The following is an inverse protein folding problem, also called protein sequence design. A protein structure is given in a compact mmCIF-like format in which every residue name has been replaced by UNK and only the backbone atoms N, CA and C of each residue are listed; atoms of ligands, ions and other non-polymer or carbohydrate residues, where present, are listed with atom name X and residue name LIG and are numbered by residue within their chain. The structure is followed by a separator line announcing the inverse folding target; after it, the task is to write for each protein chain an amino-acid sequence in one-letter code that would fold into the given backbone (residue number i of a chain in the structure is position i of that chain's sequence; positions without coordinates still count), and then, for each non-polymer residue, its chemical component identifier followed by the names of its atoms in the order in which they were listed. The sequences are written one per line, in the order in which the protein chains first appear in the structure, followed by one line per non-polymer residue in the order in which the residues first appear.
data_IF_680893638534
#
_entry.id   IF_680893638534
#
_cell.length_a   1.000
_cell.length_b   1.000
_cell.length_c   1.000
_cell.angle_alpha   90.00
_cell.angle_beta   90.00
_cell.angle_gamma   90.00
#
_symmetry.space_group_name_H-M   'P 1'
#
loop_
_entity.id
_entity.type
_entity.pdbx_description
1 polymer ?
#
# COMPACT_ATOMS: atom_id res chain seq x y z
N UNK A 1 12.16 30.82 34.33
CA UNK A 1 12.04 29.37 35.20
C UNK A 1 11.80 28.65 33.67
N UNK A 2 12.24 27.97 33.03
CA UNK A 2 12.23 26.78 32.46
C UNK A 2 11.08 26.84 31.24
N UNK A 3 11.39 26.97 30.41
CA UNK A 3 10.34 26.51 29.33
C UNK A 3 10.79 25.26 28.67
N UNK A 4 9.11 24.71 28.70
CA UNK A 4 8.77 23.27 28.16
C UNK A 4 7.76 23.54 27.54
N UNK A 5 7.63 24.08 26.41
CA UNK A 5 6.65 23.62 25.19
C UNK A 5 7.23 22.35 24.53
N UNK A 6 6.43 21.34 25.05
CA UNK A 6 7.09 20.15 24.07
C UNK A 6 6.91 20.17 22.79
N UNK A 7 8.00 20.31 22.28
CA UNK A 7 8.31 19.87 20.86
C UNK A 7 7.51 18.66 20.37
N UNK A 8 6.64 18.51 19.70
CA UNK A 8 5.64 17.55 19.40
C UNK A 8 6.62 17.19 18.45
N UNK A 9 7.12 15.26 18.49
CA UNK A 9 7.81 14.76 17.58
C UNK A 9 7.19 15.01 16.15
N UNK A 10 8.39 15.31 15.44
CA UNK A 10 8.28 15.04 14.27
C UNK A 10 7.89 13.83 13.37
N UNK A 11 6.20 14.40 12.83
CA UNK A 11 5.48 13.76 12.03
C UNK A 11 5.56 11.83 12.13
N UNK A 12 4.58 11.53 13.01
CA UNK A 12 4.73 9.89 12.96
C UNK A 12 3.58 9.73 12.39
N UNK A 13 4.09 9.78 10.85
CA UNK A 13 3.26 9.30 9.58
C UNK A 13 2.51 7.63 10.17
N UNK A 14 1.42 7.11 10.10
CA UNK A 14 1.26 6.12 10.22
C UNK A 14 1.86 4.72 9.27
N UNK A 15 2.46 3.56 9.67
CA UNK A 15 3.21 2.92 9.35
C UNK A 15 2.14 2.26 8.04
N UNK A 16 3.26 2.39 6.90
CA UNK A 16 2.45 1.76 5.68
C UNK A 16 1.82 0.85 5.82
N UNK A 17 2.11 -0.42 6.44
CA UNK A 17 1.31 -1.41 6.74
C UNK A 17 1.50 -1.72 8.00
N UNK A 18 0.27 -2.56 8.76
CA UNK A 18 0.08 -2.86 10.25
C UNK A 18 0.94 -4.40 9.70
N UNK A 19 1.96 -4.56 10.73
CA UNK A 19 2.87 -5.20 10.74
C UNK A 19 2.38 -6.37 11.48
N UNK A 20 1.33 -6.17 12.47
CA UNK A 20 0.72 -7.31 13.08
C UNK A 20 -0.48 -8.33 12.41
N UNK A 21 -1.35 -7.62 11.34
CA UNK A 21 -1.98 -7.77 10.24
C UNK A 21 -1.22 -8.97 9.21
N UNK A 22 0.00 -8.50 9.08
CA UNK A 22 0.68 -9.38 8.02
C UNK A 22 0.90 -10.68 8.49
N UNK A 23 1.88 -10.13 10.04
CA UNK A 23 2.37 -11.56 10.80
C UNK A 23 1.18 -12.64 10.99
N UNK A 24 -0.05 -11.91 11.29
CA UNK A 24 -1.45 -12.85 11.75
C UNK A 24 -1.65 -13.68 10.36
N UNK A 25 -1.57 -12.89 9.06
CA UNK A 25 -1.86 -13.52 7.62
C UNK A 25 -0.71 -15.08 7.19
N UNK A 26 0.81 -14.85 7.58
CA UNK A 26 1.69 -15.17 7.22
C UNK A 26 1.85 -16.57 8.22
N UNK A 27 1.25 -16.29 9.26
CA UNK A 27 1.07 -17.45 10.73
C UNK A 27 0.24 -18.43 10.50
N UNK A 28 -1.01 -18.11 9.37
CA UNK A 28 -2.21 -19.35 9.04
C UNK A 28 -0.99 -20.51 7.80
N UNK A 29 0.25 -20.12 7.39
CA UNK A 29 0.60 -20.87 6.42
C UNK A 29 2.35 -21.40 7.03
N UNK A 30 2.73 -22.68 6.60
CA UNK A 30 3.83 -23.10 6.90
C UNK A 30 4.63 -22.21 6.07
N UNK A 31 6.41 -22.13 6.30
CA UNK A 31 6.95 -21.22 5.19
C UNK A 31 7.46 -21.22 3.74
N UNK A 32 6.83 -22.52 3.10
CA UNK A 32 6.50 -22.34 1.46
C UNK A 32 5.09 -21.31 1.04
N UNK A 33 3.99 -21.94 2.26
CA UNK A 33 3.17 -20.63 2.19
C UNK A 33 3.11 -19.37 2.12
N UNK A 34 3.95 -19.04 3.12
CA UNK A 34 4.47 -17.87 3.76
C UNK A 34 5.17 -16.98 2.54
N UNK A 35 5.58 -17.56 1.76
CA UNK A 35 6.94 -16.79 0.65
C UNK A 35 5.66 -16.96 -0.65
N UNK A 36 5.33 -17.90 -0.73
CA UNK A 36 4.38 -17.94 -2.31
C UNK A 36 3.45 -16.80 -1.86
N UNK A 37 2.85 -16.26 -0.06
CA UNK A 37 2.09 -15.48 -0.52
C UNK A 37 2.39 -13.97 -0.15
N UNK A 38 3.69 -13.79 0.16
CA UNK A 38 4.43 -12.47 0.15
C UNK A 38 5.04 -12.68 -1.60
N UNK A 39 5.25 -13.25 -2.52
CA UNK A 39 5.70 -13.29 -3.93
C UNK A 39 4.51 -12.71 -4.66
N UNK A 40 3.32 -13.62 -4.12
CA UNK A 40 2.09 -13.25 -4.81
C UNK A 40 1.46 -11.74 -4.62
N UNK A 41 1.69 -11.03 -3.27
CA UNK A 41 1.16 -9.76 -2.94
C UNK A 41 2.17 -8.83 -3.50
N UNK A 42 3.47 -9.10 -3.56
CA UNK A 42 4.70 -8.40 -4.50
C UNK A 42 4.26 -7.77 -5.64
N UNK A 43 3.51 -8.94 -6.58
CA UNK A 43 3.37 -9.03 -7.41
C UNK A 43 2.25 -8.80 -7.85
N UNK A 44 1.17 -8.76 -7.08
CA UNK A 44 -0.41 -7.81 -7.68
C UNK A 44 -0.14 -6.46 -7.05
N UNK A 45 0.46 -5.41 -6.16
CA UNK A 45 0.91 -4.52 -5.56
C UNK A 45 1.77 -4.03 -7.45
N UNK A 46 2.84 -4.74 -8.06
CA UNK A 46 3.67 -4.23 -8.87
C UNK A 46 2.52 -4.25 -9.96
N UNK A 47 1.87 -5.00 -10.39
CA UNK A 47 0.95 -4.81 -11.05
C UNK A 47 -0.12 -3.48 -11.47
N UNK A 48 -0.62 -3.89 -10.06
CA UNK A 48 -1.24 -2.57 -10.26
C UNK A 48 -0.95 -1.11 -10.11
N UNK A 49 0.33 -1.25 -9.98
CA UNK A 49 1.38 0.60 -9.73
C UNK A 49 1.51 0.54 -11.09
N UNK A 50 1.69 -0.59 -12.41
CA UNK A 50 1.99 -0.63 -13.81
C UNK A 50 0.46 0.33 -14.47
N UNK A 51 -0.72 0.00 -13.97
CA UNK A 51 -1.48 -0.05 -14.44
C UNK A 51 -2.00 1.91 -13.95
N UNK A 52 -1.63 2.01 -12.60
CA UNK A 52 -1.90 3.40 -12.39
C UNK A 52 -0.42 4.61 -13.05
N UNK A 53 0.62 3.38 -13.72
CA UNK A 53 1.34 4.67 -14.66
C UNK A 53 1.02 5.20 -16.18
N UNK A 54 0.22 4.07 -16.84
CA UNK A 54 -0.04 3.98 -17.97
C UNK A 54 -1.44 3.85 -18.62
N UNK A 55 -2.06 3.55 -16.97
CA UNK A 55 -3.87 3.43 -17.89
C UNK A 55 -4.88 4.34 -18.43
N UNK A 56 -5.84 4.05 -18.69
CA UNK A 56 -6.80 5.12 -19.25
C UNK A 56 -7.52 5.41 -17.75
N UNK A 57 -8.49 6.67 -17.65
CA UNK A 57 -9.10 6.77 -16.32
C UNK A 57 -9.81 5.52 -16.13
N UNK A 58 -10.92 4.64 -16.85
CA UNK A 58 -11.21 3.61 -16.52
C UNK A 58 -10.08 2.35 -15.96
N UNK A 59 -9.61 2.17 -16.27
CA UNK A 59 -8.53 1.31 -15.54
C UNK A 59 -8.01 1.58 -14.79
N UNK A 60 -7.52 3.09 -14.23
CA UNK A 60 -7.24 3.44 -12.85
C UNK A 60 -8.38 3.42 -12.16
N UNK A 61 -9.10 3.71 -12.20
CA UNK A 61 -10.40 3.75 -11.62
C UNK A 61 -10.96 1.98 -11.15
N UNK A 62 -10.41 1.08 -11.91
CA UNK A 62 -10.70 -0.56 -11.44
C UNK A 62 -9.17 -0.45 -10.63
N UNK A 63 -7.89 -0.62 -11.07
CA UNK A 63 -6.98 -0.66 -10.08
C UNK A 63 -7.21 -0.18 -8.72
N UNK A 64 -7.30 0.92 -8.72
CA UNK A 64 -7.77 1.74 -7.45
C UNK A 64 -9.14 0.95 -6.67
N UNK A 65 -9.78 0.93 -7.10
CA UNK A 65 -10.71 -0.34 -6.66
C UNK A 65 -10.62 -1.50 -6.01
N UNK A 66 -9.38 -2.49 -6.76
CA UNK A 66 -9.15 -3.61 -6.11
C UNK A 66 -7.83 -3.30 -5.04
N UNK A 67 -7.12 -2.25 -5.35
CA UNK A 67 -5.77 -2.03 -4.52
C UNK A 67 -6.75 -1.58 -3.55
N UNK A 68 -7.72 -1.04 -3.13
CA UNK A 68 -8.50 -0.82 -2.14
C UNK A 68 -8.74 -1.78 -0.94
N UNK A 69 -9.19 -3.06 -1.90
CA UNK A 69 -9.51 -4.37 -1.05
C UNK A 69 -8.30 -5.37 -1.10
N UNK A 70 -7.11 -5.05 -1.74
CA UNK A 70 -5.83 -5.50 -1.38
C UNK A 70 -5.40 -5.41 -0.46
N UNK A 71 -4.99 -3.64 -0.16
CA UNK A 71 -4.99 -2.89 0.81
C UNK A 71 -5.36 -2.87 2.03
N UNK A 72 -6.60 -3.09 2.24
CA UNK A 72 -7.75 -3.20 3.56
C UNK A 72 -6.96 -4.63 4.33
N UNK A 73 -7.21 -6.30 2.94
CA UNK A 73 -6.94 -7.36 3.70
C UNK A 73 -5.05 -7.34 4.16
N UNK A 74 -4.28 -6.78 3.87
CA UNK A 74 -2.96 -6.89 4.13
C UNK A 74 -2.48 -5.45 5.51
N UNK A 75 -3.62 -4.62 5.94
CA UNK A 75 -3.29 -3.86 7.03
C UNK A 75 -2.89 -2.35 6.23
N UNK A 76 -2.76 -2.55 5.16
CA UNK A 76 -2.01 -1.24 4.24
C UNK A 76 -3.33 0.04 4.29
N UNK A 77 -3.87 0.38 5.73
CA UNK A 77 -5.15 1.57 5.46
C UNK A 77 -4.94 2.71 5.26
N UNK A 78 -3.88 3.29 5.28
CA UNK A 78 -3.67 4.60 4.60
C UNK A 78 -3.62 4.41 2.24
N UNK A 79 -2.88 3.01 2.46
CA UNK A 79 -3.05 2.88 0.81
C UNK A 79 -4.66 2.65 0.39
N UNK A 80 -5.43 1.93 1.46
CA UNK A 80 -6.61 1.44 1.27
C UNK A 80 -7.50 2.92 0.93
N UNK A 81 -7.42 4.11 2.02
CA UNK A 81 -7.90 5.57 1.77
C UNK A 81 -7.63 6.18 0.42
N UNK A 82 -6.45 6.23 0.18
CA UNK A 82 -5.92 6.94 -1.05
C UNK A 82 -6.56 6.17 -2.21
N UNK A 83 -6.09 5.05 -2.44
CA UNK A 83 -6.94 4.21 -3.64
C UNK A 83 -8.96 4.42 -3.77
N UNK A 84 -9.32 4.16 -2.58
CA UNK A 84 -10.87 4.60 -2.13
C UNK A 84 -11.19 6.27 -2.99
N UNK A 85 -10.08 7.21 -2.65
CA UNK A 85 -10.20 8.60 -3.18
C UNK A 85 -10.19 8.57 -4.71
N UNK A 86 -9.04 8.09 -4.96
CA UNK A 86 -9.18 7.62 -6.69
C UNK A 86 -10.24 6.96 -7.27
N UNK A 87 -10.34 6.07 -7.13
CA UNK A 87 -11.65 4.99 -7.33
C UNK A 87 -12.83 5.89 -7.44
N UNK A 88 -13.04 6.53 -6.67
CA UNK A 88 -14.31 7.79 -6.69
C UNK A 88 -13.65 8.98 -7.80
N UNK A 89 -12.90 9.44 -7.96
CA UNK A 89 -12.20 10.76 -9.01
C UNK A 89 -12.15 10.42 -10.34
N UNK A 90 -11.45 8.88 -10.59
CA UNK A 90 -10.66 8.80 -11.65
C UNK A 90 -11.61 9.03 -12.74
N UNK A 91 -12.59 8.91 -13.20
CA UNK A 91 -13.56 8.58 -14.59
C UNK A 91 -13.96 9.96 -14.77
N UNK A 92 -13.70 10.40 -15.36
CA UNK A 92 -13.56 12.02 -15.82
C UNK A 92 -12.79 12.87 -15.50
N UNK A 93 -11.48 12.64 -15.56
CA UNK A 93 -10.18 12.86 -15.40
C UNK A 93 -9.48 13.19 -16.64
N UNK A 94 -8.84 14.13 -16.77
CA UNK A 94 -8.41 14.55 -18.24
C UNK A 94 -6.59 13.77 -17.65
N UNK A 95 -6.00 13.47 -18.78
CA UNK A 95 -4.84 12.48 -18.17
C UNK A 95 -3.86 13.27 -17.33
N UNK A 96 -3.91 14.47 -17.44
CA UNK A 96 -2.72 15.33 -16.32
C UNK A 96 -3.28 15.13 -15.04
N UNK A 97 -4.70 15.21 -15.02
CA UNK A 97 -5.14 15.23 -13.64
C UNK A 97 -5.02 13.93 -13.19
N UNK A 98 -5.20 12.81 -13.58
CA UNK A 98 -5.38 11.43 -13.72
C UNK A 98 -3.77 11.01 -12.75
N UNK A 99 -2.71 11.54 -13.64
CA UNK A 99 -1.64 11.88 -13.48
C UNK A 99 -0.89 12.37 -12.15
N UNK A 100 -1.67 13.28 -11.56
CA UNK A 100 -1.66 14.04 -10.59
C UNK A 100 -1.75 13.35 -9.29
N UNK A 101 -3.06 12.94 -9.47
CA UNK A 101 -3.90 12.19 -8.12
C UNK A 101 -2.95 10.61 -8.23
N UNK A 102 -2.78 9.94 -9.32
CA UNK A 102 -2.21 8.64 -8.96
C UNK A 102 -0.63 8.66 -8.40
N UNK A 103 -0.20 9.77 -8.49
CA UNK A 103 1.38 9.89 -8.00
C UNK A 103 1.59 10.19 -6.45
N UNK A 104 0.83 10.41 -6.09
CA UNK A 104 1.16 9.92 -4.39
C UNK A 104 0.30 8.37 -4.26
N UNK A 105 -0.45 8.02 -4.89
CA UNK A 105 -0.85 6.47 -4.80
C UNK A 105 0.26 5.24 -5.41
N UNK A 106 1.04 5.61 -6.35
CA UNK A 106 2.36 5.29 -6.30
C UNK A 106 3.44 5.04 -5.48
N UNK A 107 3.48 6.20 -4.99
CA UNK A 107 4.64 6.72 -3.93
C UNK A 107 4.11 5.45 -2.86
N UNK A 108 2.79 5.21 -2.22
CA UNK A 108 2.37 4.67 -1.30
C UNK A 108 2.67 3.34 -1.15
N UNK A 109 2.35 2.99 -2.96
CA UNK A 109 2.08 1.28 -2.91
C UNK A 109 3.91 0.86 -3.08
N UNK A 110 4.76 1.77 -3.43
CA UNK A 110 6.16 1.63 -3.26
C UNK A 110 7.06 1.67 -1.60
N UNK A 111 6.09 2.89 -0.83
CA UNK A 111 6.04 2.30 1.04
C UNK A 111 5.76 1.09 1.46
N UNK A 112 5.06 0.22 1.00
CA UNK A 112 3.97 -1.17 1.12
C UNK A 112 4.87 -1.99 0.67
N UNK A 113 5.36 -2.11 -0.71
CA UNK A 113 6.31 -2.81 -1.30
C UNK A 113 7.57 -3.22 -0.25
N UNK A 114 8.20 -2.12 0.15
CA UNK A 114 9.61 -2.09 1.12
C UNK A 114 8.93 -2.65 2.35
N UNK A 115 8.16 -2.38 3.24
CA UNK A 115 7.75 -2.74 4.62
C UNK A 115 7.30 -4.17 4.00
N UNK A 116 6.39 -4.68 2.84
CA UNK A 116 6.14 -6.28 2.84
C UNK A 116 7.33 -7.30 2.60
N UNK A 117 8.60 -6.71 1.84
CA UNK A 117 10.14 -6.96 1.99
C UNK A 117 10.13 -7.11 3.42
N UNK A 118 10.53 -6.22 4.28
CA UNK A 118 10.75 -6.29 5.22
C UNK A 118 10.35 -7.36 6.22
N UNK A 119 9.31 -7.63 6.36
CA UNK A 119 8.15 -8.59 7.07
C UNK A 119 8.68 -9.99 6.62
N UNK A 120 8.62 -10.03 5.37
CA UNK A 120 9.21 -11.45 4.41
C UNK A 120 9.99 -11.86 4.53
N UNK A 121 11.47 -10.77 5.21
CA UNK A 121 12.95 -10.87 5.29
C UNK A 121 13.15 -11.57 7.20
N UNK A 122 12.31 -10.71 7.50
CA UNK A 122 12.49 -11.24 9.43
C UNK A 122 11.77 -12.17 9.73
N UNK A 123 10.67 -12.57 9.26
CA UNK A 123 9.92 -14.03 9.88
C UNK A 123 10.62 -15.29 9.57
N UNK A 124 11.29 -15.29 10.84
CA UNK A 124 12.71 -16.53 11.21
C UNK A 124 12.37 -17.79 9.91
N UNK A 125 13.46 -18.46 9.42
CA UNK A 125 13.63 -19.63 8.77
C UNK A 125 13.96 -20.40 9.99
N UNK A 126 13.06 -21.77 9.61
CA UNK A 126 13.24 -22.75 10.90
C UNK A 126 14.80 -23.03 10.61
#
# INVERSE_FOLDING_TARGET
MEDCFLMGSPDTMPPALDRAVLEALFAMGDETLRAALGAQLEADFARLRAVLEDGTPYEVGRAAHELKGLAATVGAARLADMARSVDAVAQGLSTVALAAVTAPLKAEISAVLISLAEVVADTPRP
#
